data_IF_607764244367
#
_entry.id   IF_607764244367
#
_cell.length_a   1.000
_cell.length_b   1.000
_cell.length_c   1.000
_cell.angle_alpha   90.00
_cell.angle_beta   90.00
_cell.angle_gamma   90.00
#
_symmetry.space_group_name_H-M   'P 1'
#
loop_
_entity.id
_entity.type
_entity.pdbx_description
1 polymer ?
#
# COMPACT_ATOMS: atom_id res chain seq x y z
N UNK A 1 30.12 1.13 5.04
CA UNK A 1 28.44 1.46 5.82
C UNK A 1 27.91 0.90 4.45
N UNK A 2 26.58 0.08 4.65
CA UNK A 2 25.36 -0.35 3.69
C UNK A 2 24.55 0.35 3.67
N UNK A 3 24.11 0.95 2.63
CA UNK A 3 22.29 1.23 2.64
C UNK A 3 21.63 0.23 2.21
N UNK A 4 20.82 -0.51 3.66
CA UNK A 4 19.42 -1.61 2.81
C UNK A 4 18.41 -0.82 2.84
N UNK A 5 17.53 -1.15 1.86
CA UNK A 5 16.33 -1.41 1.39
C UNK A 5 15.56 -2.08 1.62
N UNK A 6 14.76 -2.17 2.60
CA UNK A 6 14.12 -2.91 3.56
C UNK A 6 12.90 -3.16 2.78
N UNK A 7 12.32 -2.90 1.42
CA UNK A 7 11.27 -3.07 0.77
C UNK A 7 11.65 -3.99 -0.41
N UNK A 8 12.54 -4.47 -0.69
CA UNK A 8 12.68 -5.75 -1.36
C UNK A 8 12.15 -7.46 -0.75
N UNK A 9 12.98 -7.29 0.55
CA UNK A 9 12.50 -8.32 1.57
C UNK A 9 11.50 -8.30 2.19
N UNK A 10 10.76 -7.37 2.22
CA UNK A 10 9.39 -7.36 2.95
C UNK A 10 8.69 -7.46 1.82
N UNK A 11 8.46 -7.01 0.47
CA UNK A 11 7.67 -7.63 -0.49
C UNK A 11 8.05 -9.38 -0.35
N UNK A 12 8.96 -10.15 -0.73
CA UNK A 12 9.13 -11.65 -0.38
C UNK A 12 8.94 -12.28 0.88
N UNK A 13 8.81 -11.43 1.85
CA UNK A 13 8.44 -12.04 3.16
C UNK A 13 6.34 -12.14 3.06
N UNK A 14 6.27 -11.26 2.75
CA UNK A 14 4.94 -11.16 2.43
C UNK A 14 4.16 -12.64 1.97
N UNK A 15 4.68 -12.38 0.28
CA UNK A 15 4.67 -13.70 -0.21
C UNK A 15 4.50 -14.90 0.72
N UNK A 16 5.55 -15.37 0.99
CA UNK A 16 5.71 -16.28 1.69
C UNK A 16 4.63 -16.63 3.04
N UNK A 17 4.52 -15.89 3.86
CA UNK A 17 3.28 -15.99 4.60
C UNK A 17 1.94 -15.96 4.15
N UNK A 18 1.51 -15.48 2.52
CA UNK A 18 0.12 -15.87 2.02
C UNK A 18 0.39 -16.99 1.36
N UNK A 19 1.42 -17.49 0.80
CA UNK A 19 1.66 -18.74 0.58
C UNK A 19 1.63 -19.95 1.60
N UNK A 20 2.59 -19.35 3.06
CA UNK A 20 2.17 -20.35 4.12
C UNK A 20 0.31 -20.74 4.18
N UNK A 21 -0.33 -19.75 4.30
CA UNK A 21 -1.63 -19.72 4.72
C UNK A 21 -2.78 -19.88 3.86
N UNK A 22 -2.18 -20.23 2.36
CA UNK A 22 -2.95 -20.38 1.16
C UNK A 22 -3.94 -19.38 1.04
N UNK A 23 -3.39 -18.17 1.51
CA UNK A 23 -4.06 -17.19 1.00
C UNK A 23 -3.46 -16.27 -0.23
N UNK A 24 -3.09 -16.65 -0.71
CA UNK A 24 -2.22 -16.30 -1.95
C UNK A 24 -3.20 -16.24 -3.24
N UNK A 25 -3.74 -15.01 -4.20
CA UNK A 25 -4.70 -14.95 -4.73
C UNK A 25 -4.01 -15.91 -5.63
N UNK A 26 -5.29 -17.24 -5.86
CA UNK A 26 -5.23 -17.85 -7.40
C UNK A 26 -5.32 -17.62 -8.91
N UNK A 27 -5.62 -16.26 -8.86
CA UNK A 27 -5.81 -15.37 -10.62
C UNK A 27 -4.35 -14.83 -10.22
N UNK A 28 -3.91 -14.57 -11.63
CA UNK A 28 -2.94 -13.89 -11.83
C UNK A 28 -3.16 -12.50 -12.65
N UNK A 29 -4.54 -12.02 -12.12
CA UNK A 29 -5.41 -10.67 -11.93
C UNK A 29 -4.83 -10.10 -11.30
N UNK A 30 -4.32 -8.48 -11.31
CA UNK A 30 -3.94 -7.42 -10.60
C UNK A 30 -4.84 -7.03 -9.92
N UNK A 31 -4.97 -6.88 -8.55
CA UNK A 31 -5.75 -6.30 -7.67
C UNK A 31 -6.04 -4.86 -7.77
N UNK A 32 -6.90 -4.25 -7.48
CA UNK A 32 -7.47 -2.73 -8.22
C UNK A 32 -6.17 -2.23 -6.28
N UNK A 33 -5.80 -1.16 -6.96
CA UNK A 33 -4.81 -0.08 -6.01
C UNK A 33 -5.94 1.02 -5.56
N UNK A 34 -6.67 0.85 -3.89
CA UNK A 34 -7.29 2.05 -3.10
C UNK A 34 -6.00 2.60 -2.31
N UNK A 35 -5.93 4.07 -2.55
CA UNK A 35 -5.52 5.29 -2.12
C UNK A 35 -6.13 5.86 -0.88
N UNK A 36 -5.36 5.64 0.46
CA UNK A 36 -6.01 6.20 1.80
C UNK A 36 -4.61 6.93 2.28
N UNK A 37 -5.15 8.23 2.83
CA UNK A 37 -4.68 9.09 3.66
C UNK A 37 -4.52 9.60 4.48
N UNK A 38 -4.33 9.83 6.11
CA UNK A 38 -4.88 10.58 7.24
C UNK A 38 -4.64 11.86 6.77
N UNK A 39 -3.48 12.33 6.33
CA UNK A 39 -2.72 13.80 6.31
C UNK A 39 -3.42 14.16 4.97
N UNK A 40 -2.89 15.60 3.81
CA UNK A 40 -3.59 16.33 2.97
C UNK A 40 -3.10 14.98 1.88
N UNK A 41 -4.62 15.57 1.67
CA UNK A 41 -4.93 14.32 0.19
C UNK A 41 -4.27 14.76 -1.07
N UNK A 42 -4.12 16.23 -1.73
CA UNK A 42 -3.31 17.09 -2.68
C UNK A 42 -1.49 16.26 -2.67
N UNK A 43 -1.21 16.81 -1.71
CA UNK A 43 0.58 16.67 -1.27
C UNK A 43 0.67 14.94 -1.66
N UNK A 44 -0.42 13.91 -1.41
CA UNK A 44 0.14 12.65 -1.02
C UNK A 44 -0.09 12.40 -2.87
N UNK A 45 -1.40 12.26 -3.48
CA UNK A 45 -1.74 12.71 -4.90
C UNK A 45 -0.78 12.75 -5.74
N UNK A 46 0.24 14.04 -5.56
CA UNK A 46 1.25 14.17 -6.31
C UNK A 46 2.62 13.38 -6.29
N UNK A 47 2.55 12.99 -5.14
CA UNK A 47 3.75 11.70 -4.97
C UNK A 47 3.78 10.28 -4.97
N UNK A 48 2.08 9.81 -5.31
CA UNK A 48 2.24 8.51 -5.68
C UNK A 48 2.31 8.83 -7.19
N UNK A 49 2.18 9.89 -8.00
CA UNK A 49 2.65 10.03 -9.33
C UNK A 49 3.78 9.99 -9.67
N UNK A 50 4.57 10.68 -8.62
CA UNK A 50 6.11 10.70 -8.99
C UNK A 50 7.13 9.26 -8.44
N UNK A 51 6.28 8.34 -7.15
CA UNK A 51 7.38 7.35 -6.87
C UNK A 51 6.70 6.19 -7.87
N UNK A 52 5.39 6.09 -7.62
CA UNK A 52 4.90 4.83 -8.61
C UNK A 52 4.44 4.62 -9.87
N UNK A 53 4.09 6.09 -10.22
CA UNK A 53 4.08 6.43 -11.47
C UNK A 53 2.28 6.25 -11.60
N UNK A 54 1.87 6.37 -10.67
CA UNK A 54 -0.04 5.90 -10.64
C UNK A 54 -0.81 7.66 -10.29
N UNK A 55 -1.63 7.23 -10.65
CA UNK A 55 -2.79 8.63 -10.76
C UNK A 55 -3.97 7.96 -10.80
N UNK A 56 -4.43 7.66 -9.40
CA UNK A 56 -5.78 7.15 -8.75
C UNK A 56 -6.02 8.16 -7.55
N UNK A 57 -7.63 8.31 -7.50
CA UNK A 57 -8.17 9.22 -6.32
C UNK A 57 -7.61 8.62 -5.15
N UNK A 58 -7.53 9.37 -4.51
CA UNK A 58 -6.80 8.97 -2.98
C UNK A 58 -8.24 9.81 -2.26
N UNK A 59 -8.46 8.66 -1.37
CA UNK A 59 -9.57 9.20 -0.11
C UNK A 59 -8.54 9.64 1.14
N UNK A 60 -9.29 10.92 1.59
CA UNK A 60 -8.99 11.86 3.33
C UNK A 60 -9.85 10.98 4.19
N UNK A 61 -8.95 10.37 4.92
CA UNK A 61 -9.54 9.58 6.36
C UNK A 61 -9.17 10.54 7.73
N UNK A 62 -10.16 10.29 8.49
CA UNK A 62 -9.91 11.19 9.79
C UNK A 62 -9.95 10.22 10.51
N UNK A 63 -9.31 9.57 11.92
CA UNK A 63 -9.19 8.64 12.97
C UNK A 63 -10.97 9.38 14.14
N UNK A 64 -11.34 8.27 14.03
CA UNK A 64 -12.27 8.26 15.18
C UNK A 64 -11.98 7.31 16.01
N UNK A 65 -11.44 8.48 16.75
CA UNK A 65 -11.39 7.57 18.56
C UNK A 65 -10.56 6.00 18.16
N UNK A 66 -9.00 6.83 17.75
CA UNK A 66 -8.04 5.52 18.20
C UNK A 66 -8.45 4.20 16.97
N UNK A 67 -9.41 4.47 16.08
CA UNK A 67 -9.63 3.31 14.87
C UNK A 67 -9.89 4.27 13.66
N UNK A 68 -9.35 3.80 12.59
CA UNK A 68 -9.90 4.10 11.18
C UNK A 68 -11.15 3.90 10.80
N UNK A 69 -12.36 4.64 10.88
CA UNK A 69 -13.64 4.11 10.27
C UNK A 69 -13.73 2.99 9.19
N UNK A 70 -14.83 2.07 8.69
CA UNK A 70 -14.43 1.35 8.00
C UNK A 70 -15.10 1.68 6.75
#
# INVERSE_FOLDING_TARGET
MQVIDPAPAIARQTRRLLEQHGWLAQNEANGFLSFVTSGPVSPFAKILTRLLGESAPVEGVRWNSSNLPD
#
